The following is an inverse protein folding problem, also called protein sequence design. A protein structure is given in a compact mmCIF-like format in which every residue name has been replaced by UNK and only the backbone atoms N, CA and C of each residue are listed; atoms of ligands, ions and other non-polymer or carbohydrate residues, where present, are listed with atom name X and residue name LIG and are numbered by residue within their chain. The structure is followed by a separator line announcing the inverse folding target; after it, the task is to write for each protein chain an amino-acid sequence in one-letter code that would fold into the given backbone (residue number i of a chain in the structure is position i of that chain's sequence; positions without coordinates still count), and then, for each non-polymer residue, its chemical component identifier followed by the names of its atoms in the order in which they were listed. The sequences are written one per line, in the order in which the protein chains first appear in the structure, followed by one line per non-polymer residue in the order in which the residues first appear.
data_IF_345065334380
#
_entry.id   IF_345065334380
#
_cell.length_a   1.000
_cell.length_b   1.000
_cell.length_c   1.000
_cell.angle_alpha   90.00
_cell.angle_beta   90.00
_cell.angle_gamma   90.00
#
_symmetry.space_group_name_H-M   'P 1'
#
loop_
_entity.id
_entity.type
_entity.pdbx_description
1 polymer ?
#
# COMPACT_ATOMS: atom_id res chain seq x y z
N UNK A 1 33.77 -25.65 22.89
CA UNK A 1 33.06 -24.15 22.07
C UNK A 1 34.46 -23.44 22.30
N UNK A 2 34.32 -23.20 21.03
CA UNK A 2 35.29 -21.68 20.65
C UNK A 2 35.56 -20.09 21.18
N UNK A 3 36.03 -19.98 22.28
CA UNK A 3 35.39 -18.35 22.84
C UNK A 3 35.17 -17.47 21.28
N UNK A 4 34.21 -16.72 21.18
CA UNK A 4 34.29 -15.72 20.38
C UNK A 4 34.76 -14.33 20.27
N UNK A 5 35.45 -14.29 19.32
CA UNK A 5 36.59 -12.95 19.59
C UNK A 5 36.43 -12.03 20.50
N UNK A 6 35.19 -11.45 20.87
CA UNK A 6 34.73 -10.44 21.61
C UNK A 6 34.32 -10.76 22.77
N UNK A 7 33.55 -11.74 23.38
CA UNK A 7 32.94 -12.43 24.39
C UNK A 7 31.55 -11.69 24.13
N UNK A 8 31.49 -11.60 22.79
CA UNK A 8 29.64 -11.55 22.27
C UNK A 8 28.76 -12.67 22.50
N UNK A 9 27.79 -13.03 23.46
CA UNK A 9 26.89 -14.17 23.36
C UNK A 9 25.91 -13.39 22.89
N UNK A 10 25.48 -14.05 21.64
CA UNK A 10 23.99 -13.44 21.38
C UNK A 10 23.07 -13.94 22.15
N UNK A 11 21.94 -12.95 22.55
CA UNK A 11 20.83 -13.14 23.18
C UNK A 11 20.26 -14.27 22.64
N UNK A 12 19.40 -15.26 23.24
CA UNK A 12 19.04 -16.69 22.71
C UNK A 12 18.18 -15.66 21.90
N UNK A 13 18.21 -16.05 20.62
CA UNK A 13 16.90 -16.17 19.60
C UNK A 13 16.02 -15.80 20.65
N UNK A 14 15.30 -14.77 20.90
CA UNK A 14 14.19 -14.68 21.87
C UNK A 14 13.00 -15.27 21.14
N UNK A 15 12.36 -16.19 21.65
CA UNK A 15 11.40 -16.62 22.08
C UNK A 15 10.50 -15.61 22.48
N UNK A 16 9.90 -14.65 21.31
CA UNK A 16 9.05 -13.21 21.94
C UNK A 16 8.32 -13.58 23.33
N UNK A 17 8.46 -12.27 23.66
CA UNK A 17 7.41 -12.58 25.00
C UNK A 17 6.59 -13.72 24.77
N UNK A 18 5.95 -13.94 25.44
CA UNK A 18 4.48 -14.89 25.96
C UNK A 18 3.37 -14.07 25.71
N UNK A 19 3.35 -12.90 25.40
CA UNK A 19 2.01 -11.85 25.19
C UNK A 19 2.23 -11.46 23.90
N UNK A 20 0.92 -11.05 23.63
CA UNK A 20 1.02 -9.82 22.48
C UNK A 20 1.31 -8.88 22.17
N UNK A 21 2.10 -8.72 21.20
CA UNK A 21 3.13 -7.30 20.96
C UNK A 21 1.61 -6.07 20.29
N UNK A 22 1.58 -4.95 20.58
CA UNK A 22 1.47 -3.92 20.11
C UNK A 22 1.86 -3.59 18.63
N UNK A 23 1.55 -3.30 17.53
CA UNK A 23 2.17 -2.73 16.27
C UNK A 23 3.02 -1.91 16.23
N UNK A 24 3.27 -0.91 17.10
CA UNK A 24 4.34 -0.21 17.02
C UNK A 24 5.53 -0.91 17.85
N UNK A 25 5.49 -1.88 18.70
CA UNK A 25 6.33 -2.91 19.22
C UNK A 25 6.82 -3.80 18.44
N UNK A 26 5.96 -4.10 17.11
CA UNK A 26 6.29 -4.89 16.03
C UNK A 26 7.50 -3.98 15.20
N UNK A 27 7.04 -2.77 15.06
CA UNK A 27 7.54 -2.43 13.91
C UNK A 27 9.34 -1.93 14.67
N UNK A 28 9.87 -1.79 15.74
CA UNK A 28 10.90 -1.13 16.62
C UNK A 28 11.68 -3.15 16.78
N UNK A 29 10.91 -4.28 16.48
CA UNK A 29 11.46 -5.01 16.85
C UNK A 29 11.47 -6.53 16.57
N UNK A 30 10.17 -6.43 15.74
CA UNK A 30 10.11 -7.72 14.77
C UNK A 30 11.33 -7.98 13.88
N UNK A 31 11.73 -9.06 13.44
CA UNK A 31 12.70 -9.35 12.23
C UNK A 31 14.04 -8.91 12.51
N UNK A 32 14.27 -8.45 13.28
CA UNK A 32 15.17 -8.33 13.92
C UNK A 32 16.68 -9.54 13.65
N UNK A 33 17.84 -9.55 12.85
CA UNK A 33 18.15 -10.62 12.78
C UNK A 33 19.91 -10.10 12.78
N UNK A 34 20.40 -10.06 14.18
CA UNK A 34 21.58 -9.52 14.26
C UNK A 34 22.83 -10.08 13.99
N UNK A 35 23.63 -10.17 13.69
CA UNK A 35 25.13 -10.87 13.17
C UNK A 35 25.66 -11.53 13.96
N UNK A 36 26.56 -11.52 14.36
CA UNK A 36 27.96 -12.12 14.84
C UNK A 36 28.88 -11.27 15.88
N UNK A 37 28.15 -9.93 15.45
CA UNK A 37 28.91 -8.67 16.06
C UNK A 37 28.22 -8.18 17.35
N UNK A 38 26.55 -7.98 17.16
CA UNK A 38 25.34 -8.05 18.17
C UNK A 38 24.89 -6.44 17.73
N UNK A 39 25.12 -5.86 16.72
CA UNK A 39 24.54 -4.50 16.35
C UNK A 39 23.13 -4.23 16.77
N UNK A 40 22.99 -3.12 17.13
CA UNK A 40 21.83 -2.50 17.21
C UNK A 40 20.82 -1.94 16.38
N UNK A 41 21.38 -1.45 14.96
CA UNK A 41 20.76 -1.16 14.22
C UNK A 41 20.79 -2.85 12.96
N UNK A 42 20.07 -2.93 12.34
CA UNK A 42 20.17 -4.24 11.34
C UNK A 42 21.15 -4.16 9.85
N UNK A 43 21.76 -4.86 9.85
CA UNK A 43 22.83 -5.13 8.69
C UNK A 43 22.20 -5.24 7.96
N UNK A 44 22.87 -4.33 6.81
CA UNK A 44 22.45 -4.54 5.24
C UNK A 44 23.28 -5.63 4.82
N UNK A 45 22.92 -6.62 3.82
CA UNK A 45 23.34 -7.96 3.22
C UNK A 45 22.96 -7.47 2.06
N UNK A 46 24.56 -6.50 1.31
CA UNK A 46 23.77 -6.06 -0.11
C UNK A 46 24.66 -7.37 -1.22
N UNK A 47 24.21 -8.59 -1.16
CA UNK A 47 24.77 -9.41 -2.05
C UNK A 47 24.03 -10.22 -2.55
N UNK A 48 23.91 -10.84 -4.11
CA UNK A 48 23.46 -11.52 -5.08
C UNK A 48 23.44 -12.72 -5.08
N UNK A 49 24.63 -13.56 -4.36
CA UNK A 49 25.00 -15.14 -4.02
C UNK A 49 25.17 -15.50 -2.94
N UNK A 50 25.21 -16.67 -2.49
CA UNK A 50 25.73 -17.33 -1.29
C UNK A 50 26.76 -18.56 -1.49
N UNK A 51 27.68 -18.58 -0.84
CA UNK A 51 28.57 -19.75 -0.95
C UNK A 51 28.03 -20.98 -0.09
N UNK A 52 28.79 -22.24 -0.04
CA UNK A 52 28.36 -23.46 0.37
C UNK A 52 29.43 -24.18 1.01
N UNK A 53 29.61 -24.84 2.29
CA UNK A 53 30.69 -25.54 2.74
C UNK A 53 31.03 -26.78 1.98
N UNK A 54 30.23 -27.39 0.96
CA UNK A 54 30.38 -27.94 0.08
C UNK A 54 29.49 -28.27 -1.10
N UNK A 55 29.87 -29.15 -1.85
CA UNK A 55 28.52 -29.37 -2.44
C UNK A 55 27.39 -29.77 -2.62
N UNK A 56 27.58 -31.12 -1.07
CA UNK A 56 26.70 -31.76 -0.56
C UNK A 56 25.30 -30.29 0.06
N UNK A 57 25.91 -29.79 0.62
CA UNK A 57 25.31 -28.51 1.06
C UNK A 57 24.58 -27.53 0.11
N UNK A 58 25.02 -27.61 -0.86
CA UNK A 58 24.69 -27.04 -2.13
C UNK A 58 23.14 -27.72 -2.51
N UNK A 59 23.73 -28.73 -2.65
CA UNK A 59 22.35 -29.77 -3.34
C UNK A 59 21.25 -30.20 -2.19
N UNK A 60 21.36 -30.22 -0.84
CA UNK A 60 20.33 -30.24 0.28
C UNK A 60 19.67 -28.50 0.46
N UNK A 61 20.41 -27.71 0.30
CA UNK A 61 19.62 -26.74 0.25
C UNK A 61 18.90 -25.96 -0.98
N UNK A 62 19.22 -26.49 -2.27
CA UNK A 62 18.53 -26.45 -3.16
C UNK A 62 17.34 -27.58 -3.41
N UNK A 63 17.43 -28.46 -3.39
CA UNK A 63 16.44 -29.52 -2.25
C UNK A 63 15.28 -29.18 -1.51
N UNK A 64 15.84 -27.90 -0.92
CA UNK A 64 14.53 -27.25 0.11
C UNK A 64 14.84 -27.97 1.48
N UNK A 65 15.88 -28.77 1.66
CA UNK A 65 15.58 -29.35 2.86
C UNK A 65 17.12 -28.44 4.38
N UNK A 66 17.27 -27.67 3.58
CA UNK A 66 17.99 -26.82 5.02
C UNK A 66 17.54 -25.37 4.42
N UNK A 67 17.42 -24.61 5.53
CA UNK A 67 17.26 -22.81 5.93
C UNK A 67 18.30 -21.87 5.04
N UNK A 68 19.12 -22.42 4.04
CA UNK A 68 20.42 -22.18 3.43
C UNK A 68 20.22 -20.97 2.59
N UNK A 69 20.37 -19.94 2.82
CA UNK A 69 20.18 -18.40 1.55
C UNK A 69 20.74 -18.96 -0.18
N UNK A 70 19.96 -19.51 -1.15
CA UNK A 70 20.30 -19.50 -1.86
C UNK A 70 21.15 -18.48 -3.57
N UNK A 71 20.13 -17.70 -3.52
CA UNK A 71 20.45 -16.26 -4.42
C UNK A 71 19.31 -14.94 -3.91
N UNK A 72 19.93 -13.99 -4.34
CA UNK A 72 19.03 -12.81 -3.21
C UNK A 72 17.93 -12.51 -4.05
N UNK A 73 17.82 -13.04 -5.36
CA UNK A 73 16.41 -12.80 -5.62
C UNK A 73 15.73 -13.63 -5.53
N UNK A 74 15.65 -14.75 -4.61
CA UNK A 74 14.76 -15.84 -4.34
C UNK A 74 14.48 -15.58 -2.32
N UNK A 75 16.01 -15.51 -1.97
CA UNK A 75 15.56 -14.79 -0.51
C UNK A 75 16.64 -13.82 0.01
N UNK A 76 16.77 -13.06 0.83
CA UNK A 76 17.96 -11.93 1.61
C UNK A 76 17.90 -11.51 3.19
N UNK A 77 18.72 -11.72 3.60
CA UNK A 77 18.62 -11.66 5.19
C UNK A 77 18.23 -9.99 5.57
N UNK A 78 18.63 -9.39 4.11
CA UNK A 78 17.73 -7.72 5.12
C UNK A 78 15.92 -7.06 4.43
N UNK A 79 16.08 -8.09 3.25
CA UNK A 79 14.60 -8.33 2.53
C UNK A 79 13.68 -9.03 3.77
N UNK A 80 14.17 -10.28 4.45
CA UNK A 80 13.11 -10.93 4.58
C UNK A 80 13.15 -10.34 6.27
N UNK A 81 13.97 -9.75 6.81
CA UNK A 81 13.59 -8.67 8.47
C UNK A 81 12.76 -7.45 8.00
N UNK A 82 12.77 -6.95 6.84
CA UNK A 82 11.41 -6.31 6.03
C UNK A 82 10.25 -6.63 6.01
N UNK A 83 10.16 -7.71 5.36
CA UNK A 83 9.20 -8.62 5.42
C UNK A 83 8.32 -9.22 6.48
N UNK A 84 9.37 -9.95 7.12
CA UNK A 84 8.67 -10.47 8.96
C UNK A 84 7.97 -8.83 9.45
N UNK A 85 8.89 -7.91 9.73
CA UNK A 85 8.50 -6.50 10.01
C UNK A 85 6.77 -6.49 9.66
N UNK A 86 6.94 -6.27 8.61
CA UNK A 86 5.61 -5.68 7.80
C UNK A 86 4.79 -6.54 7.99
N UNK A 87 4.93 -8.05 7.97
CA UNK A 87 3.93 -8.64 8.65
C UNK A 87 3.11 -9.03 9.47
N UNK A 88 4.31 -9.08 10.52
CA UNK A 88 3.60 -8.51 12.10
C UNK A 88 3.50 -7.48 12.42
N UNK A 89 3.46 -6.33 11.25
CA UNK A 89 2.60 -5.08 11.69
C UNK A 89 0.85 -5.16 11.32
N UNK A 90 0.88 -5.82 9.76
CA UNK A 90 -0.27 -6.32 9.49
C UNK A 90 -1.36 -7.11 9.64
N UNK A 91 -0.67 -7.77 11.21
CA UNK A 91 -1.23 -9.57 11.57
C UNK A 91 -1.40 -10.30 10.35
N UNK A 92 -0.56 -10.42 9.29
CA UNK A 92 -0.30 -11.08 8.32
C UNK A 92 0.23 -12.66 9.08
N UNK A 93 0.31 -13.98 8.39
CA UNK A 93 1.16 -14.69 8.40
C UNK A 93 2.90 -14.91 7.70
N UNK A 94 2.36 -14.45 6.46
CA UNK A 94 3.25 -13.95 5.82
C UNK A 94 3.09 -13.09 4.72
N UNK A 95 4.54 -12.17 4.21
CA UNK A 95 4.61 -11.16 3.24
C UNK A 95 5.96 -11.42 2.76
N UNK A 96 5.57 -10.85 0.94
CA UNK A 96 6.25 -11.42 -0.24
C UNK A 96 6.69 -9.83 -0.33
N UNK A 97 7.85 -9.11 -0.23
CA UNK A 97 8.74 -7.46 -1.10
C UNK A 97 8.84 -7.79 -2.72
N UNK A 98 8.31 -6.31 -2.88
CA UNK A 98 8.82 -6.56 -4.48
C UNK A 98 9.26 -5.42 -5.10
N UNK A 99 9.88 -4.99 -5.70
CA UNK A 99 10.59 -4.34 -6.66
C UNK A 99 9.60 -2.91 -6.83
N UNK A 100 8.31 -2.45 -7.10
CA UNK A 100 7.36 -1.96 -6.80
C UNK A 100 5.88 -2.10 -6.58
N UNK A 101 4.79 -0.79 -6.22
CA UNK A 101 3.84 -1.19 -5.61
C UNK A 101 2.72 -1.99 -7.31
N UNK A 102 3.41 -1.90 -8.43
CA UNK A 102 2.72 -2.47 -9.86
C UNK A 102 3.17 -3.92 -10.13
N UNK A 103 4.53 -4.13 -9.48
CA UNK A 103 4.92 -5.47 -9.42
C UNK A 103 4.19 -6.08 -8.40
N UNK A 104 3.63 -5.78 -7.18
CA UNK A 104 2.88 -6.16 -6.26
C UNK A 104 1.52 -6.51 -6.57
N UNK A 105 0.66 -5.76 -7.50
CA UNK A 105 -0.40 -5.70 -7.79
C UNK A 105 -0.78 -6.60 -9.03
N UNK A 106 0.45 -6.62 -9.67
CA UNK A 106 0.15 -7.22 -11.13
C UNK A 106 1.05 -8.93 -10.68
N UNK A 107 1.29 -9.30 -9.69
CA UNK A 107 1.65 -10.67 -8.64
C UNK A 107 0.59 -10.80 -8.39
N UNK A 108 -0.56 -9.91 -7.82
CA UNK A 108 -1.37 -10.28 -6.84
C UNK A 108 -2.63 -11.27 -7.61
N UNK A 109 -2.77 -10.94 -8.65
CA UNK A 109 -3.54 -11.38 -9.68
C UNK A 109 -3.25 -12.31 -10.59
N UNK A 110 -1.87 -12.42 -11.30
CA UNK A 110 -0.91 -13.17 -12.05
C UNK A 110 -0.67 -14.81 -11.57
N UNK A 111 -0.73 -14.53 -10.50
CA UNK A 111 -0.10 -15.73 -9.90
C UNK A 111 -1.74 -16.29 -9.83
N UNK A 112 -3.19 -16.14 -9.94
CA UNK A 112 -4.64 -16.21 -9.50
C UNK A 112 -4.75 -17.06 -10.38
N UNK A 113 -4.77 -16.07 -11.88
CA UNK A 113 -5.56 -16.41 -13.08
C UNK A 113 -5.18 -16.92 -14.01
N UNK A 114 -6.08 -17.60 -14.91
CA UNK A 114 -6.02 -18.71 -15.76
C UNK A 114 -6.59 -18.04 -17.18
N UNK A 115 -6.71 -18.85 -18.39
CA UNK A 115 -7.19 -18.22 -18.97
C UNK A 115 -8.79 -19.14 -19.07
N UNK A 116 -9.81 -18.26 -19.76
CA UNK A 116 -11.22 -18.27 -18.93
C UNK A 116 -11.35 -18.01 -17.62
N UNK A 117 -10.79 -17.22 -16.73
CA UNK A 117 -11.49 -17.15 -15.47
C UNK A 117 -12.11 -15.24 -15.38
N UNK A 118 -12.68 -15.22 -14.30
CA UNK A 118 -13.38 -13.85 -14.51
C UNK A 118 -12.51 -13.26 -13.07
N UNK A 119 -12.39 -11.85 -13.10
CA UNK A 119 -11.97 -10.72 -12.19
C UNK A 119 -13.29 -10.00 -11.85
N UNK A 120 -13.55 -9.84 -10.72
CA UNK A 120 -14.41 -8.42 -10.28
C UNK A 120 -13.07 -7.43 -9.48
N UNK A 121 -14.07 -6.07 -9.61
CA UNK A 121 -12.43 -5.04 -9.18
C UNK A 121 -13.92 -3.75 -8.80
N UNK A 122 -13.07 -3.01 -8.18
CA UNK A 122 -14.08 -1.78 -7.75
C UNK A 122 -13.75 -0.77 -8.88
N UNK A 123 -14.90 0.11 -9.45
CA UNK A 123 -14.15 0.79 -10.46
C UNK A 123 -13.29 1.96 -10.18
N UNK A 124 -13.70 2.46 -9.01
CA UNK A 124 -12.80 3.28 -7.99
C UNK A 124 -11.61 2.75 -8.02
N UNK A 125 -10.51 2.98 -8.41
CA UNK A 125 -8.77 2.53 -8.40
C UNK A 125 -7.81 3.41 -8.93
N UNK A 126 -6.37 2.81 -8.89
CA UNK A 126 -5.20 3.48 -9.49
C UNK A 126 -5.32 3.52 -11.01
N UNK A 127 -5.42 4.10 -11.76
CA UNK A 127 -5.00 4.29 -13.46
C UNK A 127 -4.52 3.13 -13.81
N UNK A 128 -3.07 2.68 -13.44
CA UNK A 128 -2.35 1.36 -13.69
C UNK A 128 -3.06 0.37 -13.22
N UNK A 129 -3.54 0.49 -12.10
CA UNK A 129 -4.49 -0.95 -11.74
C UNK A 129 -5.42 -1.33 -12.73
N UNK A 130 -5.92 -0.05 -12.88
CA UNK A 130 -7.19 -0.19 -14.09
C UNK A 130 -6.79 -0.84 -15.57
N UNK A 131 -5.51 -0.15 -15.76
CA UNK A 131 -5.14 -1.03 -16.90
C UNK A 131 -4.63 -2.45 -17.04
N UNK A 132 -3.76 -2.45 -15.77
CA UNK A 132 -3.79 -3.73 -15.37
C UNK A 132 -4.92 -5.11 -15.96
N UNK A 133 -6.70 -4.69 -14.98
CA UNK A 133 -7.01 -5.54 -15.15
C UNK A 133 -8.04 -5.24 -16.86
N UNK A 134 -8.22 -3.87 -16.87
CA UNK A 134 -9.06 -3.95 -18.10
C UNK A 134 -8.08 -4.11 -19.38
N UNK A 135 -6.79 -4.21 -19.96
CA UNK A 135 -6.46 -4.28 -20.82
C UNK A 135 -5.09 -5.75 -20.85
N UNK A 136 -4.55 -5.68 -19.83
CA UNK A 136 -3.62 -6.66 -19.59
C UNK A 136 -3.89 -8.22 -19.33
N UNK A 137 -4.86 -8.46 -18.52
CA UNK A 137 -5.35 -9.58 -18.23
C UNK A 137 -6.55 -9.72 -19.31
N UNK A 138 -7.30 -9.27 -20.27
CA UNK A 138 -8.24 -9.77 -21.23
C UNK A 138 -6.85 -10.02 -22.44
N UNK A 139 -5.68 -10.11 -22.80
CA UNK A 139 -4.74 -10.56 -23.37
C UNK A 139 -4.60 -11.82 -22.94
N UNK A 140 -4.31 -12.43 -21.86
CA UNK A 140 -4.64 -13.78 -21.34
C UNK A 140 -5.79 -14.22 -21.35
N UNK A 141 -6.96 -13.61 -21.88
CA UNK A 141 -8.41 -14.51 -22.04
C UNK A 141 -9.10 -14.29 -20.73
N UNK A 142 -8.56 -13.55 -19.79
CA UNK A 142 -9.20 -13.27 -18.59
C UNK A 142 -10.38 -12.20 -18.82
N UNK A 143 -11.73 -12.50 -18.18
CA UNK A 143 -12.83 -11.44 -18.12
C UNK A 143 -12.77 -10.67 -16.87
N UNK A 144 -13.40 -9.63 -17.04
CA UNK A 144 -13.64 -8.59 -15.98
C UNK A 144 -15.02 -7.96 -15.88
N UNK A 145 -15.12 -7.62 -14.48
CA UNK A 145 -16.43 -6.15 -14.37
C UNK A 145 -15.91 -5.85 -13.19
N UNK A 146 -16.51 -4.25 -13.60
CA UNK A 146 -16.10 -3.31 -12.73
C UNK A 146 -17.15 -2.97 -12.11
N UNK A 147 -17.34 -2.77 -10.34
CA UNK A 147 -18.40 -2.35 -9.65
C UNK A 147 -18.21 -1.12 -9.53
N UNK A 148 -19.47 0.22 -9.57
CA UNK A 148 -19.16 1.70 -8.92
C UNK A 148 -20.04 1.45 -7.67
N UNK A 149 -19.33 2.17 -6.42
CA UNK A 149 -19.65 2.30 -5.41
C UNK A 149 -19.71 1.25 -4.16
N UNK A 150 -20.48 1.22 -3.16
CA UNK A 150 -20.72 0.39 -2.33
C UNK A 150 -22.01 -0.20 -2.07
N UNK A 151 -22.85 -0.46 -3.23
CA UNK A 151 -24.14 -1.09 -2.87
C UNK A 151 -24.12 -2.79 -3.27
N UNK A 152 -24.54 -2.90 -1.81
CA UNK A 152 -24.26 -4.91 -1.92
C UNK A 152 -25.14 -5.14 -3.26
N UNK A 153 -26.17 -4.81 -3.61
CA UNK A 153 -26.88 -5.82 -4.60
C UNK A 153 -25.96 -5.46 -6.47
N UNK A 154 -25.16 -4.41 -6.21
CA UNK A 154 -23.80 -4.48 -7.50
C UNK A 154 -22.88 -5.66 -7.08
N UNK A 155 -22.39 -5.51 -6.45
CA UNK A 155 -21.47 -6.40 -5.57
C UNK A 155 -22.11 -8.46 -6.21
N UNK A 156 -23.20 -7.86 -5.25
CA UNK A 156 -23.64 -9.56 -5.63
C UNK A 156 -24.22 -9.68 -6.75
N UNK A 157 -24.45 -8.56 -8.09
CA UNK A 157 -25.06 -9.01 -9.15
C UNK A 157 -23.40 -9.28 -10.21
N UNK A 158 -22.78 -9.01 -10.13
CA UNK A 158 -21.35 -8.99 -10.18
C UNK A 158 -20.65 -10.23 -9.85
N UNK A 159 -20.93 -10.58 -8.76
CA UNK A 159 -20.42 -11.93 -8.22
C UNK A 159 -21.36 -13.10 -8.13
N UNK A 160 -22.00 -12.77 -8.92
CA UNK A 160 -23.63 -13.90 -9.66
C UNK A 160 -23.04 -14.98 -10.39
N UNK A 161 -21.28 -15.32 -10.83
CA UNK A 161 -20.83 -15.95 -11.63
C UNK A 161 -19.83 -16.45 -11.13
N UNK A 162 -19.03 -17.39 -11.32
CA UNK A 162 -17.84 -17.82 -10.64
C UNK A 162 -16.82 -16.71 -11.44
N UNK A 163 -16.02 -16.52 -9.93
CA UNK A 163 -14.94 -15.75 -9.68
C UNK A 163 -13.75 -16.00 -9.14
N UNK A 164 -12.61 -15.48 -10.03
CA UNK A 164 -11.35 -15.93 -9.46
C UNK A 164 -10.87 -14.87 -8.61
N UNK A 165 -10.76 -13.45 -8.41
CA UNK A 165 -10.48 -12.83 -7.87
C UNK A 165 -11.10 -11.17 -7.50
N UNK A 166 -11.19 -11.11 -6.69
CA UNK A 166 -11.96 -9.74 -5.68
C UNK A 166 -10.91 -8.46 -6.23
N UNK A 167 -10.75 -7.38 -7.08
CA UNK A 167 -9.64 -6.26 -6.56
C UNK A 167 -10.43 -4.99 -5.83
N UNK A 168 -10.27 -4.81 -5.06
CA UNK A 168 -10.14 -3.19 -4.41
C UNK A 168 -9.42 -2.87 -3.84
N UNK A 169 -9.35 -0.98 -4.06
CA UNK A 169 -8.89 -0.04 -3.78
C UNK A 169 -9.96 0.49 -2.86
N UNK A 170 -9.36 0.65 -1.54
CA UNK A 170 -10.13 1.31 -0.67
C UNK A 170 -9.47 2.29 0.84
N UNK A 171 -8.85 3.30 0.83
CA UNK A 171 -9.90 4.55 0.36
C UNK A 171 -9.36 4.54 -1.14
N UNK A 172 -10.14 5.22 -2.10
CA UNK A 172 -9.58 4.85 -3.68
C UNK A 172 -8.72 6.27 -3.84
N UNK A 173 -8.10 5.88 -5.07
CA UNK A 173 -6.93 7.10 -5.77
C UNK A 173 -7.78 7.69 -6.84
N UNK A 174 -8.19 8.92 -7.20
CA UNK A 174 -8.07 10.14 -6.57
C UNK A 174 -8.78 10.56 -5.34
N UNK A 175 -9.98 9.86 -5.60
CA UNK A 175 -10.93 10.44 -5.28
C UNK A 175 -11.77 10.21 -3.33
N UNK A 176 -11.08 9.18 -2.69
CA UNK A 176 -10.84 8.54 -1.72
C UNK A 176 -12.95 7.88 -0.96
N UNK A 177 -13.08 7.08 -2.59
CA UNK A 177 -14.11 6.18 -2.29
C UNK A 177 -14.05 5.17 -1.28
N UNK A 178 -14.81 4.92 -0.21
CA UNK A 178 -14.64 4.20 0.85
C UNK A 178 -15.81 2.88 0.50
N UNK A 179 -14.72 1.65 0.08
CA UNK A 179 -15.82 0.36 -0.44
C UNK A 179 -15.86 -0.59 1.31
N UNK A 180 -16.90 -1.03 1.88
CA UNK A 180 -16.75 -1.86 2.80
C UNK A 180 -16.23 -3.26 2.37
N UNK A 181 -14.97 -3.38 2.95
CA UNK A 181 -13.84 -4.76 3.11
C UNK A 181 -14.53 -5.89 3.21
N UNK A 182 -15.21 -5.54 3.99
CA UNK A 182 -15.92 -7.14 4.90
C UNK A 182 -17.25 -7.52 4.13
N UNK A 183 -18.49 -6.60 4.07
CA UNK A 183 -19.13 -6.77 2.55
C UNK A 183 -19.05 -7.68 1.28
N UNK A 184 -18.13 -7.18 0.67
CA UNK A 184 -17.22 -7.15 -0.51
C UNK A 184 -16.86 -9.13 -0.43
N UNK A 185 -15.80 -9.24 0.98
CA UNK A 185 -15.12 -10.58 1.12
C UNK A 185 -16.63 -11.39 1.27
N UNK A 186 -17.54 -11.30 2.33
CA UNK A 186 -18.29 -11.89 2.57
C UNK A 186 -19.39 -12.49 1.11
N UNK A 187 -19.27 -11.60 0.12
CA UNK A 187 -19.78 -12.33 -0.88
C UNK A 187 -19.18 -13.12 -2.05
N UNK A 188 -17.78 -12.41 -2.39
CA UNK A 188 -16.98 -12.96 -3.00
C UNK A 188 -16.70 -14.52 -2.27
N UNK A 189 -16.35 -14.57 -1.13
CA UNK A 189 -16.29 -16.11 -0.33
C UNK A 189 -17.21 -17.19 -0.74
N UNK A 190 -18.54 -16.82 -1.05
CA UNK A 190 -20.10 -17.86 -1.49
C UNK A 190 -18.95 -17.83 -2.64
N UNK A 191 -18.77 -17.36 -3.66
CA UNK A 191 -18.46 -18.09 -4.98
C UNK A 191 -17.01 -18.58 -5.20
N UNK A 192 -16.39 -18.53 -4.14
CA UNK A 192 -14.89 -19.08 -4.09
C UNK A 192 -13.73 -18.14 -4.51
N UNK A 193 -13.80 -16.95 -4.34
CA UNK A 193 -13.24 -15.72 -4.88
C UNK A 193 -12.25 -15.13 -4.13
N UNK A 194 -10.85 -14.79 -4.26
CA UNK A 194 -9.54 -14.43 -3.57
C UNK A 194 -9.86 -12.93 -3.13
N UNK A 195 -10.04 -12.03 -2.51
CA UNK A 195 -10.14 -10.97 -2.19
C UNK A 195 -8.69 -10.16 -1.94
N UNK A 196 -8.55 -9.09 -2.78
CA UNK A 196 -7.15 -8.53 -3.17
C UNK A 196 -7.65 -6.84 -2.88
N UNK A 197 -7.03 -7.09 -1.35
CA UNK A 197 -7.37 -5.18 -1.32
C UNK A 197 -5.84 -4.52 -0.81
N UNK A 198 -5.73 -3.28 -2.42
CA UNK A 198 -4.94 -2.23 -2.13
C UNK A 198 -5.13 -1.61 -0.81
N UNK A 199 -4.02 -1.61 0.03
CA UNK A 199 -5.00 -0.72 1.16
C UNK A 199 -3.36 0.73 1.35
N UNK A 200 -3.07 0.95 0.52
CA UNK A 200 -2.01 1.83 0.03
C UNK A 200 -2.28 3.15 0.70
N UNK A 201 -3.70 3.89 0.82
CA UNK A 201 -3.67 5.09 1.35
C UNK A 201 -4.42 5.18 2.64
N UNK A 202 -4.86 4.10 3.10
CA UNK A 202 -5.26 3.65 4.70
C UNK A 202 -3.80 3.57 5.22
N UNK A 203 -2.76 2.96 4.79
CA UNK A 203 -1.70 2.20 5.44
C UNK A 203 -1.62 0.79 6.32
N UNK A 204 -0.79 0.14 6.94
CA UNK A 204 -0.85 -0.73 7.63
C UNK A 204 -1.28 0.19 9.52
N UNK A 205 -1.27 1.29 9.37
CA UNK A 205 -1.79 2.27 10.89
C UNK A 205 -3.30 1.79 11.09
N UNK A 206 -3.97 2.70 9.98
CA UNK A 206 -5.36 2.91 9.97
C UNK A 206 -6.02 1.27 9.32
N UNK A 207 -5.84 0.65 8.50
CA UNK A 207 -6.63 -0.24 8.00
C UNK A 207 -6.18 -1.86 8.39
N UNK A 208 -6.91 -2.09 8.94
CA UNK A 208 -6.24 -4.08 8.33
C UNK A 208 -6.99 -4.88 7.94
N UNK A 209 -7.20 -5.07 6.55
CA UNK A 209 -8.07 -5.73 5.75
C UNK A 209 -8.18 -7.21 5.63
N UNK A 210 -6.78 -8.05 6.76
CA UNK A 210 -6.88 -9.33 6.80
C UNK A 210 -8.17 -9.06 7.85
N UNK A 211 -8.18 -8.29 9.11
CA UNK A 211 -9.19 -8.60 10.04
C UNK A 211 -10.68 -8.49 9.57
N UNK A 212 -10.82 -7.71 8.87
CA UNK A 212 -12.02 -7.55 7.57
C UNK A 212 -12.66 -8.83 6.69
N UNK A 213 -11.63 -9.53 6.36
CA UNK A 213 -12.32 -10.55 5.81
C UNK A 213 -11.80 -10.57 4.14
N UNK A 214 -10.28 -9.72 4.07
CA UNK A 214 -9.70 -9.60 3.19
C UNK A 214 -9.25 -11.07 2.96
N UNK A 215 -8.34 -11.65 2.10
CA UNK A 215 -7.58 -12.75 1.71
C UNK A 215 -5.96 -12.70 1.73
N UNK A 216 -5.84 -11.18 1.05
CA UNK A 216 -4.31 -10.89 0.42
C UNK A 216 -4.37 -9.31 0.74
N UNK A 217 -3.75 -8.80 1.26
CA UNK A 217 -3.02 -7.32 1.77
C UNK A 217 -2.09 -7.02 0.49
N UNK A 218 -2.13 -5.65 -1.01
CA UNK A 218 -1.11 -4.87 -0.78
C UNK A 218 -0.64 -3.57 -0.81
N UNK A 219 0.30 -3.57 -0.71
CA UNK A 219 0.98 -2.29 -0.47
C UNK A 219 1.92 -1.55 -1.64
N UNK A 220 2.08 -0.43 -2.55
CA UNK A 220 3.22 0.54 -2.80
C UNK A 220 3.67 0.78 -1.63
N UNK A 221 4.83 -0.18 -0.71
CA UNK A 221 6.17 0.55 0.44
C UNK A 221 6.71 1.94 -0.37
N UNK A 222 6.31 2.21 -1.14
CA UNK A 222 6.84 3.35 -1.93
C UNK A 222 6.27 4.76 -0.78
N UNK A 223 5.02 4.48 -0.81
CA UNK A 223 4.25 5.74 0.11
C UNK A 223 4.11 6.00 1.28
N UNK A 224 3.15 5.36 2.14
CA UNK A 224 3.49 5.47 3.65
C UNK A 224 4.54 4.57 4.35
N UNK A 225 4.39 3.61 3.37
CA UNK A 225 5.71 2.63 4.25
C UNK A 225 7.00 2.95 4.25
N UNK A 226 7.59 3.78 2.92
CA UNK A 226 9.11 4.78 3.11
C UNK A 226 8.58 5.86 3.65
N UNK A 227 7.75 6.78 3.15
CA UNK A 227 7.29 7.53 3.94
C UNK A 227 8.23 9.11 3.62
N UNK A 228 8.62 9.20 3.02
CA UNK A 228 10.06 10.13 2.65
C UNK A 228 10.52 10.36 1.29
N UNK A 229 10.06 9.55 0.34
CA UNK A 229 9.90 9.75 -1.31
C UNK A 229 11.31 8.76 -1.72
N UNK A 230 12.02 7.82 -1.24
CA UNK A 230 13.86 7.97 -1.15
C UNK A 230 13.38 6.55 -2.14
N UNK A 231 12.62 5.34 -1.80
CA UNK A 231 12.68 4.02 -2.77
C UNK A 231 11.81 3.75 -3.21
N UNK A 232 11.56 3.46 -4.64
CA UNK A 232 10.33 1.91 -4.93
C UNK A 232 10.34 0.82 -4.41
N UNK A 233 9.29 0.34 -3.76
CA UNK A 233 9.29 -1.05 -3.36
C UNK A 233 7.59 -1.30 -3.50
N UNK A 234 7.09 -2.92 -3.29
CA UNK A 234 6.01 -3.35 -3.14
C UNK A 234 5.65 -4.13 -1.95
N UNK A 235 4.84 -4.54 -1.76
CA UNK A 235 4.53 -5.84 -0.66
C UNK A 235 3.10 -6.37 -0.78
N UNK A 236 3.07 -7.79 -0.40
CA UNK A 236 1.78 -8.47 -0.78
C UNK A 236 2.33 -9.70 0.41
N UNK A 237 0.88 -9.60 1.15
CA UNK A 237 0.39 -10.01 2.79
C UNK A 237 -0.45 -11.17 2.72
N UNK A 238 -0.41 -12.27 3.08
CA UNK A 238 -1.87 -12.90 3.22
C UNK A 238 -1.34 -14.33 4.10
N UNK A 239 -1.93 -15.65 3.79
CA UNK A 239 -1.58 -16.55 4.12
C UNK A 239 -0.43 -17.28 3.54
N UNK A 240 0.22 -18.33 4.74
CA UNK A 240 1.23 -18.91 4.44
C UNK A 240 0.83 -19.43 3.05
N UNK A 241 -0.62 -20.29 2.93
CA UNK A 241 -0.68 -21.34 2.01
C UNK A 241 -0.97 -20.56 0.41
N UNK A 242 -1.43 -19.29 0.76
CA UNK A 242 -1.28 -18.12 -0.70
C UNK A 242 -0.09 -17.89 -1.06
N UNK A 243 0.67 -17.45 -0.02
CA UNK A 243 2.07 -16.61 0.14
C UNK A 243 3.37 -17.86 -1.08
N UNK A 244 3.43 -19.09 -0.14
CA UNK A 244 3.83 -20.25 -0.95
C UNK A 244 3.71 -21.22 -1.67
N UNK A 245 1.67 -21.51 -1.84
CA UNK A 245 1.26 -21.93 -2.94
C UNK A 245 1.29 -21.38 -4.15
N UNK A 246 1.14 -20.03 -4.01
CA UNK A 246 0.75 -19.68 -5.34
C UNK A 246 1.81 -18.32 -5.85
N UNK A 247 1.61 -17.35 -4.47
CA UNK A 247 3.06 -16.63 -4.93
C UNK A 247 4.19 -16.30 -5.38
N UNK A 248 5.17 -16.81 -4.21
CA UNK A 248 6.22 -17.34 -4.23
C UNK A 248 6.86 -17.94 -5.71
N UNK A 249 6.22 -19.17 -6.10
CA UNK A 249 6.67 -19.53 -7.31
C UNK A 249 6.39 -18.01 -8.39
N UNK A 250 5.34 -17.86 -8.54
CA UNK A 250 5.21 -17.11 -9.60
C UNK A 250 6.40 -15.56 -9.26
N UNK A 251 6.61 -15.19 -8.98
CA UNK A 251 7.96 -14.21 -8.19
C UNK A 251 9.13 -14.06 -8.44
N UNK A 252 9.34 -15.82 -8.14
CA UNK A 252 10.74 -16.33 -8.02
C UNK A 252 10.98 -16.33 -9.38
N UNK A 253 9.82 -16.55 -10.18
CA UNK A 253 10.40 -16.89 -11.68
C UNK A 253 10.26 -15.48 -12.55
N UNK A 254 9.19 -14.45 -12.29
CA UNK A 254 9.08 -13.41 -13.10
C UNK A 254 10.20 -12.51 -12.74
N UNK A 255 10.44 -12.32 -11.57
CA UNK A 255 11.68 -11.76 -11.50
C UNK A 255 11.86 -10.21 -10.81
N UNK A 256 10.43 -10.13 -9.98
CA UNK A 256 10.30 -8.59 -9.54
C UNK A 256 11.07 -8.07 -8.13
N UNK A 257 12.16 -8.62 -8.17
CA UNK A 257 12.85 -8.55 -6.67
C UNK A 257 13.07 -7.44 -6.06
N UNK A 258 12.58 -7.09 -4.73
CA UNK A 258 13.48 -5.82 -4.27
C UNK A 258 14.59 -5.96 -4.00
N UNK A 259 15.38 -4.61 -4.10
CA UNK A 259 17.07 -4.32 -3.60
C UNK A 259 16.81 -4.57 -2.29
N UNK A 260 17.78 -5.12 -2.19
CA UNK A 260 18.42 -5.20 0.06
C UNK A 260 18.64 -4.11 0.33
N UNK A 261 19.13 -3.21 -0.36
CA UNK A 261 19.01 -1.27 0.00
C UNK A 261 17.97 -0.41 0.24
N UNK A 262 16.85 -0.99 -0.68
CA UNK A 262 16.11 -0.60 -0.81
C UNK A 262 14.84 -0.84 0.76
N UNK A 263 15.23 -2.42 0.98
CA UNK A 263 14.26 -3.00 1.89
C UNK A 263 15.35 -2.53 3.35
N UNK A 264 16.53 -2.11 3.44
CA UNK A 264 17.18 -1.75 4.49
C UNK A 264 16.46 -0.10 5.00
N UNK A 265 16.12 0.58 3.68
CA UNK A 265 15.42 2.03 4.21
C UNK A 265 13.81 1.56 4.79
N UNK A 266 12.99 0.52 3.96
CA UNK A 266 12.13 0.09 4.22
C UNK A 266 11.78 -0.15 5.72
N UNK A 267 12.93 -0.87 6.46
CA UNK A 267 13.06 -1.33 7.88
C UNK A 267 13.08 -0.74 8.40
N UNK A 268 14.11 0.91 8.59
CA UNK A 268 14.53 1.97 9.15
C UNK A 268 13.07 2.46 9.14
N UNK A 269 11.98 3.00 8.09
CA UNK A 269 10.71 3.83 8.33
C UNK A 269 10.12 3.19 8.86
N UNK A 270 9.60 1.61 8.82
CA UNK A 270 8.81 1.05 9.54
C UNK A 270 8.94 0.96 11.25
N UNK A 271 10.10 1.65 11.40
CA UNK A 271 10.47 2.53 13.35
C UNK A 271 9.66 2.93 13.31
N UNK A 272 9.56 4.71 12.64
CA UNK A 272 8.50 6.00 12.68
C UNK A 272 7.06 5.99 12.08
N UNK A 273 6.71 4.54 11.16
CA UNK A 273 5.39 4.84 10.41
C UNK A 273 3.93 5.08 11.36
N UNK A 274 3.91 4.52 12.35
CA UNK A 274 2.84 4.98 13.47
C UNK A 274 3.35 6.51 13.32
N UNK A 275 3.70 7.06 14.09
CA UNK A 275 4.40 8.03 14.34
C UNK A 275 3.94 9.48 13.43
N UNK A 276 4.62 9.00 11.53
CA UNK A 276 4.11 9.55 10.85
C UNK A 276 3.07 9.68 10.53
N UNK A 277 2.15 8.25 10.29
CA UNK A 277 0.98 8.06 9.82
C UNK A 277 0.05 9.16 10.70
N UNK A 278 -0.03 8.98 11.76
CA UNK A 278 -0.93 9.50 13.05
C UNK A 278 -1.02 11.01 12.87
N UNK A 279 0.88 11.86 12.93
CA UNK A 279 0.82 13.47 12.62
C UNK A 279 -0.02 13.31 11.30
N UNK A 280 0.26 13.11 10.24
CA UNK A 280 0.21 13.07 8.94
C UNK A 280 -1.82 13.27 8.86
N UNK A 281 -2.10 12.73 9.35
CA UNK A 281 -3.84 12.16 9.76
C UNK A 281 -4.86 13.81 10.35
N UNK A 282 -3.78 13.75 11.44
CA UNK A 282 -4.43 15.23 12.57
C UNK A 282 -4.18 16.13 11.24
N UNK A 283 -2.99 16.26 10.71
CA UNK A 283 -2.62 17.65 9.92
C UNK A 283 -4.27 17.36 8.65
N UNK A 284 -4.52 16.59 8.14
CA UNK A 284 -4.78 16.33 6.58
C UNK A 284 -6.36 16.71 7.99
N UNK A 285 -7.12 16.40 8.64
CA UNK A 285 -8.20 16.86 9.13
C UNK A 285 -8.61 18.29 9.41
N UNK A 286 -7.39 19.10 9.82
CA UNK A 286 -7.53 20.52 9.94
C UNK A 286 -7.53 21.19 8.47
N UNK A 287 -6.39 20.52 7.69
CA UNK A 287 -6.67 21.02 6.49
C UNK A 287 -7.83 20.76 5.72
N UNK A 288 -8.47 19.57 6.05
CA UNK A 288 -9.90 19.43 5.42
C UNK A 288 -11.32 20.32 5.87
N UNK A 289 -10.74 20.65 7.16
CA UNK A 289 -11.80 21.29 7.37
C UNK A 289 -11.94 23.04 7.39
N UNK A 290 -10.68 23.35 7.15
CA UNK A 290 -10.22 24.42 6.72
C UNK A 290 -10.72 24.93 5.58
N UNK A 291 -10.56 23.74 4.54
CA UNK A 291 -10.54 23.86 3.07
C UNK A 291 -12.28 23.55 2.81
N UNK A 292 -13.01 23.04 3.86
CA UNK A 292 -14.61 23.12 2.80
C UNK A 292 -15.49 24.25 3.77
N UNK A 293 -14.51 25.15 4.17
CA UNK A 293 -15.06 26.54 4.62
C UNK A 293 -15.35 27.31 3.40
N UNK A 294 -13.98 27.24 2.02
CA UNK A 294 -13.57 27.88 1.47
C UNK A 294 -14.33 28.34 0.29
N UNK A 295 -15.20 29.19 -0.34
CA UNK A 295 -16.04 30.03 -1.05
C UNK A 295 -15.36 29.61 -2.57
N UNK A 296 -14.15 29.31 -3.08
CA UNK A 296 -13.77 28.91 -3.83
C UNK A 296 -13.97 27.06 -4.22
N UNK A 297 -13.83 26.81 -3.00
CA UNK A 297 -14.08 24.57 -3.19
C UNK A 297 -15.59 24.77 -2.77
N UNK A 298 -15.67 23.48 -4.73
CA UNK A 298 -17.04 23.12 -4.37
C UNK A 298 -17.66 21.95 -3.49
N UNK A 299 -16.26 20.97 -3.16
CA UNK A 299 -16.17 20.08 -2.40
C UNK A 299 -14.97 19.58 -1.70
N UNK A 300 -15.26 19.33 -0.64
CA UNK A 300 -13.78 18.62 -0.14
C UNK A 300 -14.35 16.97 0.04
N UNK A 301 -12.99 16.31 -0.64
CA UNK A 301 -13.48 14.46 -0.66
C UNK A 301 -12.22 14.57 0.58
N UNK A 302 -12.91 14.00 1.96
CA UNK A 302 -11.93 13.43 3.02
C UNK A 302 -12.83 12.77 3.68
N UNK A 303 -12.66 11.19 4.29
CA UNK A 303 -13.25 10.59 4.80
C UNK A 303 -13.59 10.60 6.51
N UNK A 304 -12.68 11.72 7.40
CA UNK A 304 -12.68 12.14 8.36
C UNK A 304 -13.46 13.07 8.58
N UNK A 305 -14.07 13.65 7.62
CA UNK A 305 -15.35 15.01 7.79
C UNK A 305 -16.30 13.94 7.40
N UNK A 306 -17.68 14.45 8.09
CA UNK A 306 -18.93 14.21 8.27
C UNK A 306 -19.63 14.07 7.21
N UNK A 307 -19.33 15.58 5.99
CA UNK A 307 -19.73 15.63 5.29
C UNK A 307 -19.36 14.61 3.94
N UNK A 308 -18.24 13.80 4.21
CA UNK A 308 -17.84 12.31 3.74
C UNK A 308 -19.24 11.38 3.22
N UNK A 309 -19.45 11.25 2.20
CA UNK A 309 -20.38 9.82 1.62
C UNK A 309 -20.01 8.51 2.61
N UNK A 310 -19.07 8.06 2.66
CA UNK A 310 -18.51 6.80 3.39
C UNK A 310 -18.18 7.59 4.98
N UNK A 311 -18.62 8.47 5.78
CA UNK A 311 -17.87 9.04 6.78
C UNK A 311 -17.92 7.63 7.68
N UNK A 312 -19.07 6.98 7.86
CA UNK A 312 -19.14 6.26 8.88
C UNK A 312 -18.68 5.17 8.95
N UNK A 313 -18.69 4.48 7.42
CA UNK A 313 -17.87 3.13 7.00
C UNK A 313 -16.36 3.61 7.62
N UNK A 314 -15.70 4.35 7.33
CA UNK A 314 -14.51 5.03 7.20
C UNK A 314 -14.06 4.78 8.50
N UNK A 315 -14.66 5.84 9.56
CA UNK A 315 -14.23 5.93 11.10
C UNK A 315 -14.51 4.23 11.50
N UNK A 316 -15.27 3.49 11.02
CA UNK A 316 -15.27 2.39 11.68
C UNK A 316 -13.99 1.28 11.18
N UNK A 317 -13.82 1.18 9.91
CA UNK A 317 -13.08 0.52 9.21
C UNK A 317 -11.33 0.95 9.31
N UNK A 318 -11.19 2.28 9.47
CA UNK A 318 -10.08 2.38 9.51
C UNK A 318 -9.34 3.12 10.62
N UNK A 319 -10.03 2.74 12.07
CA UNK A 319 -9.58 3.23 13.39
C UNK A 319 -9.64 4.16 13.65
N UNK A 320 -11.01 4.99 13.50
CA UNK A 320 -11.31 6.46 13.27
C UNK A 320 -10.25 7.41 13.16
N UNK A 321 -9.45 7.17 11.62
CA UNK A 321 -8.65 7.67 10.72
C UNK A 321 -9.30 8.39 9.85
N UNK A 322 -8.72 9.71 9.14
CA UNK A 322 -9.80 9.96 7.30
C UNK A 322 -8.62 9.59 6.39
N UNK A 323 -7.32 9.54 7.04
CA UNK A 323 -6.32 9.29 6.15
C UNK A 323 -5.66 10.43 5.71
N UNK A 324 -4.55 10.64 4.96
CA UNK A 324 -3.52 11.80 5.08
C UNK A 324 -3.88 12.42 3.28
N UNK A 325 -4.68 11.71 2.51
CA UNK A 325 -5.27 12.39 1.31
C UNK A 325 -6.55 12.82 1.22
N UNK A 326 -6.73 14.30 0.54
CA UNK A 326 -7.59 14.97 0.66
C UNK A 326 -8.25 15.20 -1.13
N UNK A 327 -9.16 14.90 -1.84
CA UNK A 327 -9.62 15.31 -2.70
C UNK A 327 -10.40 16.68 -2.76
N UNK A 328 -10.08 17.26 -3.61
CA UNK A 328 -10.74 18.67 -3.62
C UNK A 328 -11.23 19.04 -5.20
N UNK A 329 -12.47 19.88 -5.17
CA UNK A 329 -13.47 19.86 -6.08
C UNK A 329 -13.44 21.96 -6.09
N UNK A 330 -13.02 22.17 -7.45
CA UNK A 330 -12.79 24.09 -7.24
C UNK A 330 -14.06 24.15 -8.12
N UNK A 331 -15.05 25.21 -7.72
CA UNK A 331 -15.72 25.92 -8.53
C UNK A 331 -15.46 26.96 -9.93
N UNK A 332 -14.16 26.67 -10.09
CA UNK A 332 -13.41 27.28 -11.38
C UNK A 332 -12.76 26.69 -12.73
N UNK A 333 -12.35 27.15 -13.49
CA UNK A 333 -11.85 26.24 -14.47
C UNK A 333 -10.60 25.89 -14.19
N UNK A 334 -9.77 24.79 -15.31
CA UNK A 334 -8.62 24.92 -15.49
C UNK A 334 -7.41 25.49 -14.72
N UNK A 335 -7.81 26.41 -15.82
CA UNK A 335 -7.10 27.51 -15.67
C UNK A 335 -6.38 28.25 -14.26
N UNK A 336 -7.87 28.54 -13.61
CA UNK A 336 -8.00 28.97 -12.11
C UNK A 336 -6.98 27.96 -11.36
N UNK A 337 -7.85 26.61 -11.39
CA UNK A 337 -6.91 25.79 -10.76
C UNK A 337 -5.27 25.55 -11.01
N UNK A 338 -5.13 25.37 -11.78
CA UNK A 338 -3.85 25.70 -12.02
C UNK A 338 -2.76 26.90 -11.51
N UNK A 339 -3.42 28.04 -11.92
CA UNK A 339 -2.88 29.34 -11.49
C UNK A 339 -2.98 29.43 -9.64
N UNK A 340 -4.04 28.28 -8.58
CA UNK A 340 -3.63 28.27 -7.19
C UNK A 340 -2.47 27.41 -7.24
N UNK A 341 -2.41 26.44 -8.10
CA UNK A 341 -1.66 25.55 -7.40
C UNK A 341 -0.12 26.10 -7.71
N UNK A 342 0.08 27.04 -8.55
CA UNK A 342 1.12 27.83 -8.76
C UNK A 342 1.88 28.85 -8.03
N UNK A 343 0.70 29.47 -6.87
CA UNK A 343 0.75 30.05 -6.16
C UNK A 343 1.49 29.66 -4.24
N UNK A 344 1.40 28.46 -4.59
CA UNK A 344 1.69 27.45 -3.43
C UNK A 344 3.28 27.64 -3.22
N UNK A 345 4.04 27.67 -1.79
CA UNK A 345 5.21 28.37 -1.48
C UNK A 345 5.92 27.09 -0.13
N UNK A 346 4.55 27.07 0.27
CA UNK A 346 5.05 24.68 1.40
C UNK A 346 5.27 23.85 0.68
N UNK A 347 3.91 24.00 0.07
CA UNK A 347 2.86 22.11 -0.87
C UNK A 347 3.62 22.51 -2.19
N UNK A 348 4.80 20.96 -2.26
CA UNK A 348 4.93 20.82 -3.70
C UNK A 348 4.20 20.57 -4.92
N UNK A 349 3.99 20.72 -5.85
CA UNK A 349 3.54 20.22 -6.78
C UNK A 349 4.44 18.94 -7.70
N UNK A 350 3.59 17.47 -7.15
CA UNK A 350 3.77 16.43 -7.36
C UNK A 350 2.64 15.39 -7.30
N UNK A 351 3.26 14.10 -8.15
CA UNK A 351 1.87 12.82 -8.56
C UNK A 351 2.11 12.10 -7.46
N UNK A 352 3.25 11.95 -6.37
CA UNK A 352 3.76 11.17 -5.05
C UNK A 352 2.22 11.26 -3.96
N UNK A 353 2.68 10.32 -3.16
CA UNK A 353 1.80 10.43 -1.92
C UNK A 353 2.38 9.74 -0.80
N UNK A 354 2.29 10.18 0.11
CA UNK A 354 2.39 9.80 1.70
C UNK A 354 3.65 10.30 2.16
N UNK A 355 4.24 11.08 1.68
CA UNK A 355 5.57 11.66 1.96
C UNK A 355 5.28 12.72 3.31
N UNK A 356 6.97 12.55 3.59
CA UNK A 356 6.81 13.53 4.73
C UNK A 356 6.41 15.12 4.63
N UNK A 357 6.68 15.50 3.29
CA UNK A 357 6.30 16.72 2.45
C UNK A 357 4.76 17.01 2.09
N UNK A 358 3.85 17.60 2.04
CA UNK A 358 2.69 17.93 1.51
C UNK A 358 2.91 17.96 -0.15
N UNK A 359 2.03 17.21 -0.77
CA UNK A 359 2.56 16.94 -2.10
C UNK A 359 0.67 17.22 -2.97
N UNK A 360 1.05 18.22 -3.72
CA UNK A 360 -0.54 18.55 -5.00
C UNK A 360 -0.65 17.96 -6.04
N UNK A 361 -1.57 17.40 -6.65
CA UNK A 361 -1.12 17.02 -8.24
C UNK A 361 -3.26 17.46 -8.76
N UNK A 362 -2.83 18.05 -9.94
CA UNK A 362 -4.03 18.16 -11.00
C UNK A 362 -4.34 16.20 -11.57
N UNK A 363 -5.08 15.15 -11.17
CA UNK A 363 -5.34 14.27 -11.58
C UNK A 363 -5.53 14.24 -12.94
N UNK A 364 -6.63 14.73 -13.47
CA UNK A 364 -6.80 14.78 -14.84
C UNK A 364 -5.64 15.34 -15.78
N UNK A 365 -4.57 15.97 -15.57
CA UNK A 365 -3.87 16.28 -16.79
C UNK A 365 -2.45 15.26 -16.49
N UNK A 366 -2.55 14.52 -15.00
CA UNK A 366 -1.01 13.75 -14.46
C UNK A 366 -1.51 12.38 -14.33
N UNK A 367 -1.71 11.90 -13.44
CA UNK A 367 -2.11 10.79 -12.98
C UNK A 367 -2.68 9.38 -13.77
N UNK A 368 -3.80 10.36 -14.10
CA UNK A 368 -4.72 9.73 -15.25
C UNK A 368 -5.63 10.34 -16.41
N UNK A 369 -4.29 10.97 -16.81
CA UNK A 369 -4.27 11.70 -17.78
C UNK A 369 -4.39 10.28 -19.18
N UNK A 370 -3.82 9.16 -18.73
CA UNK A 370 -3.85 8.14 -20.27
C UNK A 370 -5.26 7.44 -20.20
N UNK A 371 -6.05 7.63 -19.03
CA UNK A 371 -7.63 7.15 -19.04
C UNK A 371 -8.32 8.05 -20.36
N UNK A 372 -9.36 7.52 -21.01
CA UNK A 372 -10.36 8.51 -21.92
C UNK A 372 -10.92 9.11 -20.72
N UNK A 373 -11.61 10.24 -21.45
CA UNK A 373 -12.20 10.94 -20.93
C UNK A 373 -13.40 10.84 -19.95
N UNK A 374 -14.02 9.87 -20.62
CA UNK A 374 -15.10 9.20 -20.60
C UNK A 374 -15.12 8.21 -18.90
N UNK A 375 -13.80 7.74 -19.05
CA UNK A 375 -13.87 7.08 -18.01
C UNK A 375 -13.57 7.83 -16.76
N UNK A 376 -12.25 9.13 -17.09
CA UNK A 376 -12.41 9.82 -15.83
C UNK A 376 -13.40 10.93 -15.42
N UNK A 377 -14.29 11.16 -16.02
CA UNK A 377 -15.79 11.42 -15.79
C UNK A 377 -16.56 10.66 -15.03
N UNK A 378 -16.23 9.36 -15.16
CA UNK A 378 -17.22 8.04 -14.77
C UNK A 378 -16.47 7.99 -13.23
N UNK A 379 -15.60 8.52 -13.27
CA UNK A 379 -14.58 8.16 -11.92
C UNK A 379 -14.09 9.50 -10.67
N UNK A 380 -15.51 10.62 -11.69
CA UNK A 380 -15.43 11.85 -11.04
C UNK A 380 -14.28 12.87 -10.82
N UNK A 381 -13.67 12.33 -12.03
CA UNK A 381 -12.15 13.10 -12.21
C UNK A 381 -12.20 14.16 -13.36
N UNK A 382 -12.45 15.30 -12.95
CA UNK A 382 -12.64 16.59 -13.74
C UNK A 382 -11.47 17.74 -13.71
N UNK A 383 -11.57 18.65 -14.93
CA UNK A 383 -10.84 19.69 -14.88
C UNK A 383 -10.52 20.51 -13.63
N UNK A 384 -11.37 20.39 -12.61
CA UNK A 384 -11.34 21.21 -11.17
C UNK A 384 -11.05 20.48 -10.21
N UNK A 385 -10.81 19.00 -10.26
CA UNK A 385 -10.33 18.44 -9.51
C UNK A 385 -8.80 17.73 -8.60
N UNK A 386 -7.99 18.13 -7.72
CA UNK A 386 -6.79 18.22 -6.93
C UNK A 386 -6.47 16.87 -6.09
N UNK A 387 -5.80 16.29 -5.80
CA UNK A 387 -5.57 15.23 -4.70
C UNK A 387 -4.55 16.21 -4.15
N UNK A 388 -4.58 16.38 -2.78
CA UNK A 388 -3.73 16.85 -1.96
C UNK A 388 -3.06 15.72 -0.74
N UNK A 389 -2.24 15.61 -0.94
CA UNK A 389 -1.33 14.51 0.28
C UNK A 389 -0.83 15.36 1.28
N UNK A 390 -1.18 15.13 2.13
CA UNK A 390 -0.61 16.12 3.57
C UNK A 390 0.37 15.25 4.39
N UNK A 391 1.26 15.71 4.29
CA UNK A 391 2.42 15.61 4.99
C UNK A 391 2.83 16.18 6.56
N UNK A 392 4.19 16.15 7.87
CA UNK A 392 4.57 16.51 8.47
C UNK A 392 4.77 17.67 8.82
N UNK A 393 4.76 18.68 8.20
CA UNK A 393 4.82 20.37 8.42
C UNK A 393 3.61 20.66 9.10
N UNK A 394 3.72 21.47 10.09
CA UNK A 394 2.75 22.12 11.09
C UNK A 394 1.84 22.73 10.21
N UNK A 395 0.33 21.99 10.86
CA UNK A 395 -0.99 22.47 10.08
C UNK A 395 -1.20 24.07 9.59
N UNK A 396 -1.14 24.96 10.42
CA UNK A 396 -1.03 26.20 10.37
C UNK A 396 -0.44 26.70 9.23
N UNK A 397 0.68 26.25 8.72
CA UNK A 397 1.49 26.62 7.88
C UNK A 397 1.18 25.92 6.97
N UNK A 398 0.58 24.55 6.26
CA UNK A 398 0.02 24.71 5.38
C UNK A 398 -1.37 24.77 4.93
N UNK A 399 -2.21 25.55 5.89
CA UNK A 399 -3.33 26.49 6.11
C UNK A 399 -3.07 27.77 5.46
N UNK A 400 -2.08 28.52 5.81
CA UNK A 400 -1.66 29.89 5.04
C UNK A 400 -0.76 29.45 4.42
N UNK A 401 -0.79 28.76 3.60
CA UNK A 401 -0.41 28.72 2.31
C UNK A 401 -1.18 28.42 1.08
N UNK A 402 -2.22 27.57 1.97
CA UNK A 402 -3.58 27.67 1.15
C UNK A 402 -4.48 28.53 1.07
N UNK A 403 -4.43 29.36 2.26
CA UNK A 403 -5.06 30.64 2.44
C UNK A 403 -4.83 31.75 1.24
N UNK A 404 -3.29 31.91 1.40
CA UNK A 404 -2.57 32.75 0.70
C UNK A 404 -3.11 32.76 -1.06
N UNK A 405 -2.66 31.21 -1.55
CA UNK A 405 -2.74 30.52 -2.20
C UNK A 405 -4.39 31.22 -2.93
N UNK A 406 -5.62 30.83 -2.60
CA UNK A 406 -7.01 31.00 -2.77
C UNK A 406 -7.38 32.83 -3.02
N UNK A 407 -6.65 33.07 -2.56
CA UNK A 407 -6.64 34.82 -2.14
C UNK A 407 -6.56 35.64 -3.86
N UNK A 408 -7.35 36.53 -4.08
CA UNK A 408 -7.22 36.97 -5.82
C UNK A 408 -6.30 37.61 -6.00
#
# INVERSE_FOLDING_TARGET
MSKRPWGYRPRKDSLGPDWELHPQTHSVRTGLARSGFGETSEALYLTSGFTYSSAEEAFDSFAEETDHYLYGRFHNPTIAMFEKRLAAIEGAEMCVATGSGMSAMFASLACLVEQGDHVVASAAMFSSCHVVITEFLPKWGVTYELVKGNDPADWAKALNKPTKAVFIETPSNPLLEIVDIKMVSDLAHKVGATVIVDNVMASPVLQKPLQLGADVVMYSATKHIDGQGRVLAGALLGSADYIVGKLLPFVRHSGPALSPFNAWVLVKSLETMHMRVESMVSNAQAVAEFLEKQPAIKSVRYPGLKSHPGHELAMKQMNNGGGSTIGIEFKGSQQEVFAFMNKLCVIDISNNLGDSKSLITHPASTTHRRLAPEVQAEMGITASVLRLSVGLEHSSDLIKDLEQALAK
#
